data_IF_328425172778
#
_entry.id   IF_328425172778
#
_cell.length_a   1.000
_cell.length_b   1.000
_cell.length_c   1.000
_cell.angle_alpha   90.00
_cell.angle_beta   90.00
_cell.angle_gamma   90.00
#
_symmetry.space_group_name_H-M   'P 1'
#
loop_
_entity.id
_entity.type
_entity.pdbx_description
1 polymer ?
#
# COMPACT_ATOMS: atom_id res chain seq x y z
N UNK A 1 -33.90 -20.92 8.68
CA UNK A 1 -32.80 -21.85 9.79
C UNK A 1 -32.17 -22.85 9.24
N UNK A 2 -30.84 -22.94 8.79
CA UNK A 2 -30.47 -23.85 8.42
C UNK A 2 -30.03 -24.88 9.60
N UNK A 3 -30.79 -25.98 9.98
CA UNK A 3 -30.17 -26.68 11.08
C UNK A 3 -28.95 -27.71 10.79
N UNK A 4 -28.36 -27.74 11.06
CA UNK A 4 -27.16 -28.40 11.19
C UNK A 4 -25.70 -27.91 10.94
N UNK A 5 -25.14 -26.60 10.73
CA UNK A 5 -24.06 -26.27 9.45
C UNK A 5 -23.43 -25.47 10.56
N UNK A 6 -23.58 -25.18 12.34
CA UNK A 6 -23.22 -24.58 13.31
C UNK A 6 -22.78 -25.58 13.97
N UNK A 7 -22.67 -26.84 13.56
CA UNK A 7 -21.61 -27.97 14.82
C UNK A 7 -19.85 -27.86 14.61
N UNK A 8 -19.16 -27.97 15.64
CA UNK A 8 -17.70 -28.33 15.75
C UNK A 8 -16.82 -26.70 15.83
N UNK A 9 -17.25 -26.07 16.50
CA UNK A 9 -16.66 -24.53 16.33
C UNK A 9 -16.76 -23.46 15.32
N UNK A 10 -18.27 -23.98 14.69
CA UNK A 10 -18.29 -23.01 13.89
C UNK A 10 -19.68 -21.99 13.75
N UNK A 11 -19.57 -21.01 13.56
CA UNK A 11 -20.49 -19.85 13.66
C UNK A 11 -21.27 -19.32 12.17
N UNK A 12 -23.00 -19.42 11.98
CA UNK A 12 -22.97 -18.88 11.00
C UNK A 12 -23.66 -17.12 10.78
N UNK A 13 -23.26 -16.29 10.10
CA UNK A 13 -22.97 -15.11 9.68
C UNK A 13 -24.50 -14.69 9.05
N UNK A 14 -25.44 -14.26 9.50
CA UNK A 14 -26.08 -13.29 8.52
C UNK A 14 -25.53 -12.55 7.31
N UNK A 15 -25.99 -12.80 5.61
CA UNK A 15 -24.98 -11.87 4.88
C UNK A 15 -25.75 -10.57 4.83
N UNK A 16 -26.74 -10.56 5.24
CA UNK A 16 -27.39 -8.85 5.25
C UNK A 16 -26.64 -8.17 6.29
N UNK A 17 -26.14 -8.73 7.34
CA UNK A 17 -25.59 -7.78 8.71
C UNK A 17 -24.03 -7.95 8.09
N UNK A 18 -23.58 -9.16 7.44
CA UNK A 18 -22.19 -8.41 6.82
C UNK A 18 -21.82 -7.07 5.93
N UNK A 19 -22.64 -7.56 4.93
CA UNK A 19 -22.82 -6.37 3.99
C UNK A 19 -23.18 -4.64 4.35
N UNK A 20 -24.34 -4.84 5.62
CA UNK A 20 -24.35 -3.97 6.69
C UNK A 20 -23.07 -3.46 7.02
N UNK A 21 -21.95 -4.19 7.49
CA UNK A 21 -20.74 -3.65 7.94
C UNK A 21 -20.32 -4.46 9.17
N UNK A 22 -21.57 -5.21 9.61
CA UNK A 22 -21.10 -6.62 10.30
C UNK A 22 -19.16 -7.18 10.53
N UNK A 23 -18.66 -7.06 11.26
CA UNK A 23 -17.32 -7.07 11.57
C UNK A 23 -16.16 -6.73 10.59
N UNK A 24 -16.83 -5.57 9.63
CA UNK A 24 -15.96 -4.61 8.96
C UNK A 24 -14.59 -4.34 9.55
N UNK A 25 -13.74 -4.07 9.09
CA UNK A 25 -12.55 -4.23 9.12
C UNK A 25 -11.69 -3.56 8.83
N UNK A 26 -10.70 -1.94 9.12
CA UNK A 26 -9.65 -1.26 8.34
C UNK A 26 -8.53 -1.62 9.03
N UNK A 27 -7.39 -2.40 8.29
CA UNK A 27 -6.13 -1.85 8.68
C UNK A 27 -5.14 -1.68 7.57
N UNK A 28 -4.43 -0.78 8.51
CA UNK A 28 -3.61 0.48 8.20
C UNK A 28 -2.00 -0.35 7.94
N UNK A 29 -1.71 -0.56 6.90
CA UNK A 29 0.13 -0.54 6.74
C UNK A 29 0.84 -0.14 6.21
N UNK A 30 2.18 0.00 6.55
CA UNK A 30 2.99 1.15 5.89
C UNK A 30 4.24 0.31 5.17
N UNK A 31 4.58 1.28 4.55
CA UNK A 31 6.07 0.61 3.41
C UNK A 31 7.10 2.24 3.55
N UNK A 32 8.10 2.03 4.15
CA UNK A 32 9.22 3.20 4.00
C UNK A 32 10.28 2.87 3.44
N UNK A 33 10.84 3.74 2.94
CA UNK A 33 11.89 3.88 2.12
C UNK A 33 13.14 5.63 3.09
N UNK A 34 14.48 5.18 2.67
CA UNK A 34 14.87 6.41 2.94
C UNK A 34 16.12 6.32 1.53
N UNK A 35 16.74 7.69 1.16
CA UNK A 35 17.34 7.66 0.53
C UNK A 35 18.42 8.91 0.44
N UNK A 36 19.60 9.04 0.05
CA UNK A 36 20.39 10.41 0.00
C UNK A 36 20.02 11.49 -0.66
N UNK A 37 19.87 12.56 -0.59
CA UNK A 37 19.25 13.75 -1.17
C UNK A 37 20.38 14.30 -2.20
N UNK A 38 22.01 14.24 -0.94
CA UNK A 38 23.08 14.64 -1.73
C UNK A 38 23.07 14.18 -3.53
N UNK A 39 22.66 12.81 -3.34
CA UNK A 39 23.16 11.89 -5.23
C UNK A 39 21.99 10.95 -5.60
N UNK A 40 20.54 11.39 -4.95
CA UNK A 40 19.62 10.45 -5.04
C UNK A 40 18.13 11.75 -5.27
N UNK A 41 17.22 11.44 -6.12
CA UNK A 41 16.30 11.88 -6.22
C UNK A 41 14.92 11.14 -6.85
N UNK A 42 13.47 11.01 -5.88
CA UNK A 42 12.73 10.32 -6.15
C UNK A 42 11.88 10.79 -7.60
N UNK A 43 11.19 9.90 -8.09
CA UNK A 43 11.29 9.82 -9.33
C UNK A 43 9.20 9.86 -9.81
N UNK A 44 8.33 10.23 -10.38
CA UNK A 44 6.92 9.87 -10.79
C UNK A 44 6.93 8.81 -11.38
N UNK A 45 6.32 7.55 -11.04
CA UNK A 45 6.11 6.67 -12.24
C UNK A 45 5.32 6.23 -12.97
N UNK A 46 4.18 7.46 -12.58
CA UNK A 46 3.09 7.56 -13.25
C UNK A 46 2.10 8.87 -12.83
N UNK A 47 1.37 9.33 -13.73
CA UNK A 47 0.53 10.46 -13.35
C UNK A 47 -0.38 10.64 -11.76
N UNK A 48 -0.36 9.66 -11.26
CA UNK A 48 -1.42 9.63 -10.22
C UNK A 48 -0.24 9.46 -8.80
N UNK A 49 1.01 9.46 -9.46
CA UNK A 49 2.13 10.27 -8.23
C UNK A 49 2.78 11.78 -8.43
N UNK A 50 2.77 12.24 -7.55
CA UNK A 50 3.87 13.37 -6.84
C UNK A 50 4.84 13.55 -6.18
N UNK A 51 5.66 14.13 -6.45
CA UNK A 51 6.83 14.06 -5.93
C UNK A 51 7.81 12.70 -5.74
N UNK A 52 7.46 12.08 -6.64
CA UNK A 52 7.56 10.71 -6.64
C UNK A 52 7.41 10.20 -5.50
N UNK A 53 5.89 10.24 -4.85
CA UNK A 53 4.95 9.34 -3.99
C UNK A 53 3.73 9.19 -4.24
N UNK A 54 2.87 8.19 -4.40
CA UNK A 54 1.39 7.88 -4.78
C UNK A 54 0.81 9.05 -3.76
N UNK A 55 -0.66 9.53 -4.86
CA UNK A 55 -1.44 10.72 -4.53
C UNK A 55 -2.46 9.77 -3.32
N UNK A 56 -2.78 10.42 -2.65
CA UNK A 56 -4.20 9.99 -1.86
C UNK A 56 -5.26 9.21 -2.76
N UNK A 57 -5.80 8.50 -2.18
CA UNK A 57 -6.65 7.27 -2.41
C UNK A 57 -5.90 6.34 -4.01
N UNK A 58 -4.88 6.78 -4.81
CA UNK A 58 -4.12 5.75 -5.62
C UNK A 58 -4.19 4.28 -4.98
N UNK A 59 -5.10 3.78 -6.16
CA UNK A 59 -4.88 2.08 -6.22
C UNK A 59 -3.27 1.62 -6.80
N UNK A 60 -2.90 0.57 -5.26
CA UNK A 60 -1.89 0.31 -5.53
C UNK A 60 -2.01 -1.31 -5.30
N UNK A 61 -0.81 -2.06 -5.68
CA UNK A 61 -1.12 -3.88 -5.70
C UNK A 61 -2.17 -4.14 -6.62
N UNK A 62 -2.28 -3.74 -8.11
CA UNK A 62 -2.94 -4.22 -8.61
C UNK A 62 -3.23 -5.87 -9.52
N UNK A 63 -1.95 -6.06 -9.62
CA UNK A 63 -2.03 -7.17 -10.27
C UNK A 63 -1.77 -8.62 -9.07
N UNK A 64 -2.83 -9.08 -9.14
CA UNK A 64 -2.79 -10.52 -8.42
C UNK A 64 -2.01 -11.60 -8.99
N UNK A 65 -1.10 -11.51 -10.08
CA UNK A 65 -0.75 -12.60 -10.60
C UNK A 65 0.69 -12.48 -10.23
N UNK A 66 1.95 -11.93 -9.08
CA UNK A 66 3.19 -11.91 -8.46
C UNK A 66 3.73 -10.65 -9.30
N UNK A 67 3.38 -9.79 -9.88
CA UNK A 67 4.56 -8.75 -10.47
C UNK A 67 4.91 -8.02 -9.14
N UNK A 68 6.06 -7.95 -9.06
CA UNK A 68 6.03 -6.68 -7.87
C UNK A 68 6.40 -5.53 -8.71
N UNK A 69 5.28 -4.79 -8.65
CA UNK A 69 4.84 -3.37 -8.82
C UNK A 69 6.03 -2.20 -7.94
N UNK A 70 6.42 -1.52 -8.61
CA UNK A 70 7.35 -0.32 -8.65
C UNK A 70 6.33 0.29 -7.70
N UNK A 71 6.50 0.55 -6.49
CA UNK A 71 6.31 1.77 -4.89
C UNK A 71 6.83 2.73 -5.52
N UNK A 72 8.56 2.75 -5.57
CA UNK A 72 8.83 4.05 -5.59
C UNK A 72 9.68 3.65 -6.26
N UNK A 73 10.29 4.37 -6.88
CA UNK A 73 11.80 4.57 -7.88
C UNK A 73 12.76 5.83 -7.96
N UNK A 74 14.06 5.56 -7.54
CA UNK A 74 14.78 6.41 -7.04
C UNK A 74 15.71 6.44 -8.64
N UNK A 75 16.53 7.95 -9.09
CA UNK A 75 17.36 7.89 -9.39
C UNK A 75 18.60 8.96 -8.76
N UNK A 76 19.78 7.66 -8.88
CA UNK A 76 20.82 8.15 -8.39
C UNK A 76 21.48 8.86 -9.41
N UNK A 77 22.17 10.21 -9.46
CA UNK A 77 22.34 11.26 -10.54
C UNK A 77 24.03 11.30 -10.82
N UNK A 78 24.91 10.45 -9.27
CA UNK A 78 26.14 10.30 -9.61
C UNK A 78 26.46 9.14 -10.28
N UNK A 79 25.55 8.29 -10.25
CA UNK A 79 26.09 6.61 -10.61
C UNK A 79 25.09 6.73 -12.29
N UNK A 80 24.50 7.47 -12.62
CA UNK A 80 23.21 7.83 -13.48
C UNK A 80 22.37 6.10 -13.90
N UNK A 81 21.72 5.90 -12.31
CA UNK A 81 21.21 4.82 -12.40
C UNK A 81 20.25 4.83 -11.71
N UNK A 82 18.81 4.08 -12.18
CA UNK A 82 17.66 4.44 -11.32
C UNK A 82 17.50 2.63 -11.00
N UNK A 83 16.78 3.11 -9.53
CA UNK A 83 16.17 1.70 -8.80
C UNK A 83 14.75 1.66 -8.25
N UNK A 84 14.45 0.43 -8.73
CA UNK A 84 12.80 0.20 -8.08
C UNK A 84 12.78 -0.02 -6.77
N UNK A 85 11.71 0.10 -5.97
CA UNK A 85 11.89 -0.21 -4.94
C UNK A 85 9.88 -1.05 -4.64
N UNK A 86 10.37 -2.34 -5.10
CA UNK A 86 8.64 -2.96 -5.35
C UNK A 86 7.86 -2.88 -4.17
N UNK A 87 6.19 -2.98 -4.36
CA UNK A 87 5.84 -3.03 -3.52
C UNK A 87 5.95 -3.94 -2.50
N UNK A 88 5.35 -4.21 -0.85
CA UNK A 88 5.13 -5.04 -0.14
C UNK A 88 4.02 -5.65 -0.25
N UNK A 89 3.07 -4.90 -0.92
CA UNK A 89 1.40 -5.09 -0.70
C UNK A 89 0.82 -6.05 -1.65
N UNK A 90 0.79 -7.72 -1.42
CA UNK A 90 0.36 -8.19 -2.34
C UNK A 90 -0.80 -8.31 -2.62
N UNK A 91 -2.04 -7.63 -2.19
CA UNK A 91 -3.13 -7.30 -2.14
C UNK A 91 -3.54 -6.02 -2.37
N UNK A 92 -4.75 -5.89 -3.56
CA UNK A 92 -5.42 -4.15 -4.03
C UNK A 92 -5.56 -3.70 -2.79
N UNK A 93 -4.92 -2.20 -2.49
CA UNK A 93 -4.91 -1.23 -1.05
C UNK A 93 -5.08 -0.30 -1.95
N UNK A 94 -5.81 1.06 -1.06
CA UNK A 94 -5.87 2.41 -1.37
C UNK A 94 -4.62 2.98 -0.65
N UNK A 95 -3.92 3.97 -1.18
CA UNK A 95 -3.05 4.86 -0.18
C UNK A 95 -4.29 5.94 0.51
N UNK A 96 -3.55 5.82 1.85
CA UNK A 96 -4.67 7.00 2.72
C UNK A 96 -4.16 8.32 2.87
N UNK A 97 -2.46 7.69 2.95
CA UNK A 97 -1.85 9.02 2.99
C UNK A 97 -0.16 8.81 2.86
N UNK A 98 0.56 9.93 2.19
CA UNK A 98 1.83 9.73 2.09
C UNK A 98 2.81 10.95 2.92
N UNK A 99 3.70 10.63 3.63
CA UNK A 99 4.43 11.58 4.41
C UNK A 99 6.05 11.41 4.16
N UNK A 100 6.37 12.79 4.24
CA UNK A 100 7.79 12.89 3.55
C UNK A 100 8.58 13.32 4.46
N UNK A 101 10.06 13.57 5.45
CA UNK A 101 10.76 13.84 6.32
C UNK A 101 12.13 14.13 5.70
N UNK A 102 12.92 15.27 5.77
CA UNK A 102 14.58 15.35 5.43
C UNK A 102 14.96 15.55 6.96
N UNK A 103 16.46 14.77 7.22
CA UNK A 103 16.83 14.99 8.82
C UNK A 103 18.52 14.72 7.54
N UNK A 104 19.39 15.49 8.31
CA UNK A 104 21.04 15.08 7.83
C UNK A 104 20.84 14.50 6.62
N UNK A 105 21.07 15.14 5.39
CA UNK A 105 20.92 15.04 4.02
C UNK A 105 19.84 13.53 3.60
N UNK A 106 19.31 12.96 4.69
CA UNK A 106 18.88 11.55 4.30
C UNK A 106 17.09 11.97 4.18
N UNK A 107 16.20 11.89 2.96
CA UNK A 107 15.16 12.07 2.79
C UNK A 107 14.30 10.61 3.49
N UNK A 108 13.26 10.43 4.58
CA UNK A 108 12.62 9.43 4.53
C UNK A 108 11.03 9.08 3.85
N UNK A 109 10.86 8.31 3.42
CA UNK A 109 9.62 8.84 2.99
C UNK A 109 8.75 7.35 3.62
N UNK A 110 7.63 7.28 3.49
CA UNK A 110 6.44 6.77 3.96
C UNK A 110 5.09 6.86 2.91
N UNK A 111 4.63 5.46 2.86
CA UNK A 111 3.26 5.46 2.40
C UNK A 111 2.61 4.54 3.13
N UNK A 112 1.38 5.14 3.79
CA UNK A 112 0.46 4.71 4.31
C UNK A 112 -0.76 3.89 3.76
N UNK A 113 -0.67 3.01 3.80
CA UNK A 113 -1.92 2.27 2.80
C UNK A 113 -3.55 1.80 3.64
N UNK A 114 -4.32 2.11 3.48
CA UNK A 114 -5.95 1.45 4.09
C UNK A 114 -5.89 -0.03 3.71
N UNK A 115 -6.50 -1.36 3.75
CA UNK A 115 -6.74 -2.32 3.53
C UNK A 115 -8.31 -2.27 3.95
N UNK A 116 -8.85 -2.07 2.57
CA UNK A 116 -10.39 -2.74 3.05
C UNK A 116 -10.88 -4.31 2.63
N UNK A 117 -10.96 -4.83 4.26
CA UNK A 117 -11.15 -6.07 3.84
C UNK A 117 -12.95 -5.97 3.90
N UNK A 118 -13.42 -6.63 2.58
CA UNK A 118 -14.83 -6.92 2.89
C UNK A 118 -14.32 -7.95 3.42
N UNK A 119 -15.62 -8.45 4.42
CA UNK A 119 -15.80 -9.92 4.95
C UNK A 119 -15.87 -11.15 4.34
#
# INVERSE_FOLDING_TARGET
MAFGNNQEDSVIFNETSIENGMFANIKYRYQYISYSIQDEILININSNYENGLPKPNTLIARNSFYSNEPLFRIYNFTKNEVRDIENIFKRLVYVDHCTTFVEDDICYCCVEIRHLYKP
#
